data_IF_363667312336
#
_entry.id   IF_363667312336
#
_cell.length_a   1.000
_cell.length_b   1.000
_cell.length_c   1.000
_cell.angle_alpha   90.00
_cell.angle_beta   90.00
_cell.angle_gamma   90.00
#
_symmetry.space_group_name_H-M   'P 1'
#
loop_
_entity.id
_entity.type
_entity.pdbx_description
1 polymer ?
#
# COMPACT_ATOMS: atom_id res chain seq x y z
N UNK A 1 -25.41 -19.47 -3.36
CA UNK A 1 -24.97 -17.88 -3.54
C UNK A 1 -24.17 -17.64 -4.72
N UNK A 2 -25.13 -16.72 -5.37
CA UNK A 2 -25.29 -16.18 -6.88
C UNK A 2 -23.96 -14.86 -6.93
N UNK A 3 -22.83 -15.43 -7.40
CA UNK A 3 -21.79 -14.32 -8.18
C UNK A 3 -22.36 -13.51 -8.91
N UNK A 4 -22.79 -12.07 -8.71
CA UNK A 4 -23.80 -11.61 -9.25
C UNK A 4 -22.47 -9.98 -9.12
N UNK A 5 -22.25 -9.90 -10.92
CA UNK A 5 -21.16 -9.06 -11.44
C UNK A 5 -21.13 -7.94 -10.86
N UNK A 6 -22.19 -7.17 -10.41
CA UNK A 6 -22.39 -6.07 -9.75
C UNK A 6 -21.85 -5.95 -7.92
N UNK A 7 -21.53 -7.19 -7.30
CA UNK A 7 -21.46 -7.33 -5.94
C UNK A 7 -19.18 -7.76 -6.45
N UNK A 8 -18.87 -8.18 -7.67
CA UNK A 8 -18.00 -8.16 -8.11
C UNK A 8 -17.15 -6.84 -7.84
N UNK A 9 -17.76 -6.12 -8.83
CA UNK A 9 -17.58 -4.93 -9.11
C UNK A 9 -17.18 -3.80 -8.01
N UNK A 10 -18.45 -4.04 -6.54
CA UNK A 10 -18.45 -2.98 -5.70
C UNK A 10 -17.21 -3.62 -4.42
N UNK A 11 -16.55 -4.50 -4.59
CA UNK A 11 -15.86 -4.95 -3.93
C UNK A 11 -14.23 -4.73 -4.38
N UNK A 12 -14.48 -5.02 -5.89
CA UNK A 12 -13.45 -4.67 -6.99
C UNK A 12 -12.46 -3.72 -6.82
N UNK A 13 -13.57 -2.07 -7.20
CA UNK A 13 -13.08 -1.26 -7.25
C UNK A 13 -12.21 -0.64 -6.16
N UNK A 14 -12.77 -0.56 -5.23
CA UNK A 14 -11.94 -0.20 -3.35
C UNK A 14 -10.97 -0.37 -3.83
N UNK A 15 -11.01 -2.22 -3.51
CA UNK A 15 -9.45 -2.34 -3.87
C UNK A 15 -8.61 -2.31 -4.77
N UNK A 16 -8.72 -1.99 -6.04
CA UNK A 16 -8.08 -1.62 -6.94
C UNK A 16 -7.35 -0.71 -6.84
N UNK A 17 -8.08 0.48 -6.16
CA UNK A 17 -7.92 1.96 -6.27
C UNK A 17 -6.53 1.91 -4.41
N UNK A 18 -7.10 0.76 -3.67
CA UNK A 18 -6.25 0.74 -2.75
C UNK A 18 -4.68 0.09 -2.83
N UNK A 19 -4.95 -0.66 -3.64
CA UNK A 19 -3.53 -1.10 -3.97
C UNK A 19 -2.67 0.12 -4.91
N UNK A 20 -3.70 1.02 -5.78
CA UNK A 20 -2.69 1.94 -6.12
C UNK A 20 -2.06 1.09 -7.76
N UNK A 21 -2.45 0.46 -8.09
CA UNK A 21 -1.47 -0.31 -9.30
C UNK A 21 -1.28 0.59 -10.83
N UNK A 22 -2.08 1.67 -10.17
CA UNK A 22 -1.45 2.60 -11.66
C UNK A 22 -0.25 3.55 -11.38
N UNK A 23 0.21 4.19 -9.74
CA UNK A 23 1.16 4.60 -9.25
C UNK A 23 2.26 3.38 -9.25
N UNK A 24 1.96 2.14 -8.81
CA UNK A 24 3.05 1.30 -8.29
C UNK A 24 3.57 1.05 -9.74
N UNK A 25 3.08 0.87 -10.76
CA UNK A 25 3.67 0.03 -12.29
C UNK A 25 4.82 0.57 -12.27
N UNK A 26 4.38 1.84 -12.71
CA UNK A 26 5.78 2.98 -13.24
C UNK A 26 6.97 2.96 -12.31
N UNK A 27 6.36 2.98 -11.20
CA UNK A 27 7.70 2.92 -10.35
C UNK A 27 8.21 1.94 -9.87
N UNK A 28 8.01 0.90 -9.97
CA UNK A 28 8.38 -0.89 -10.22
C UNK A 28 9.52 -0.87 -11.23
N UNK A 29 8.71 -0.55 -12.50
CA UNK A 29 9.57 -0.52 -13.91
C UNK A 29 10.84 0.44 -13.64
N UNK A 30 11.00 1.54 -13.07
CA UNK A 30 12.05 2.29 -12.91
C UNK A 30 13.30 1.90 -11.90
N UNK A 31 11.98 1.66 -11.19
CA UNK A 31 13.16 0.74 -9.80
C UNK A 31 13.87 -0.39 -10.12
N UNK A 32 13.37 -1.00 -10.95
CA UNK A 32 13.85 -2.48 -11.25
C UNK A 32 14.65 -2.19 -12.53
N UNK A 33 14.73 -1.56 -13.69
CA UNK A 33 15.57 -1.10 -14.90
C UNK A 33 17.18 -1.34 -14.38
N UNK A 34 17.34 -2.18 -14.92
CA UNK A 34 18.69 -2.60 -15.76
C UNK A 34 18.96 -3.62 -14.18
N UNK A 35 18.14 -4.56 -13.49
CA UNK A 35 18.09 -5.66 -12.89
C UNK A 35 18.37 -6.78 -13.43
N UNK A 36 19.33 -7.67 -12.98
CA UNK A 36 18.96 -8.79 -13.75
C UNK A 36 17.97 -10.09 -13.16
N UNK A 37 17.55 -10.76 -13.94
CA UNK A 37 16.40 -11.72 -14.06
C UNK A 37 16.44 -12.46 -12.48
N UNK A 38 17.48 -12.52 -11.49
CA UNK A 38 17.52 -13.07 -10.61
C UNK A 38 17.21 -12.41 -9.49
N UNK A 39 17.86 -11.25 -9.25
CA UNK A 39 17.14 -10.13 -8.23
C UNK A 39 15.94 -9.50 -8.45
N UNK A 40 15.22 -9.64 -9.85
CA UNK A 40 14.23 -9.09 -9.65
C UNK A 40 13.06 -10.33 -9.27
N UNK A 41 13.33 -11.38 -9.29
CA UNK A 41 12.58 -12.34 -8.79
C UNK A 41 12.76 -12.72 -7.20
N UNK A 42 13.94 -12.08 -6.54
CA UNK A 42 14.38 -11.76 -5.19
C UNK A 42 13.44 -10.80 -4.42
N UNK A 43 13.21 -9.55 -5.15
CA UNK A 43 12.34 -8.79 -5.12
C UNK A 43 11.06 -8.92 -4.89
N UNK A 44 10.45 -9.26 -5.71
CA UNK A 44 9.39 -9.56 -6.22
C UNK A 44 9.00 -10.53 -4.78
N UNK A 45 9.85 -11.65 -4.36
CA UNK A 45 9.16 -12.41 -3.61
C UNK A 45 9.08 -11.70 -2.07
N UNK A 46 10.18 -11.02 -2.20
CA UNK A 46 10.73 -10.38 -0.80
C UNK A 46 9.33 -9.28 -0.62
N UNK A 47 9.31 -8.77 -1.41
CA UNK A 47 7.69 -7.73 -1.44
C UNK A 47 6.87 -8.61 -1.32
N UNK A 48 6.13 -9.58 -1.85
CA UNK A 48 5.04 -10.19 -1.74
C UNK A 48 4.89 -11.05 -0.26
N UNK A 49 6.08 -11.61 0.41
CA UNK A 49 6.21 -12.05 2.13
C UNK A 49 5.84 -11.00 2.74
N UNK A 50 6.38 -10.04 2.66
CA UNK A 50 6.43 -8.77 3.54
C UNK A 50 4.98 -8.34 3.15
N UNK A 51 4.04 -8.23 2.05
CA UNK A 51 2.72 -7.81 2.17
C UNK A 51 2.08 -8.56 2.63
N UNK A 52 2.16 -10.09 2.20
CA UNK A 52 1.36 -10.97 3.32
C UNK A 52 1.62 -11.15 4.70
N UNK A 53 3.00 -10.84 5.21
CA UNK A 53 3.42 -11.09 6.96
C UNK A 53 2.20 -9.82 7.37
N UNK A 54 2.44 -8.41 6.95
CA UNK A 54 1.45 -7.67 7.11
C UNK A 54 0.29 -7.58 7.41
N UNK A 55 0.06 -8.00 6.15
CA UNK A 55 -1.63 -7.76 5.99
C UNK A 55 -2.22 -9.46 6.92
N UNK A 56 -1.61 -10.48 7.14
CA UNK A 56 -1.81 -11.68 8.12
C UNK A 56 -1.45 -11.01 9.65
N UNK A 57 -0.54 -10.26 10.03
CA UNK A 57 -0.69 -9.44 11.22
C UNK A 57 -1.60 -8.16 11.46
N UNK A 58 -2.15 -7.64 10.43
CA UNK A 58 -3.16 -6.69 10.37
C UNK A 58 -4.23 -7.41 10.44
N UNK A 59 -4.98 -8.54 10.05
CA UNK A 59 -5.95 -9.00 10.09
C UNK A 59 -6.38 -9.38 11.09
N UNK A 60 -5.00 -10.21 11.90
CA UNK A 60 -5.71 -10.64 13.37
C UNK A 60 -5.25 -9.42 14.60
N UNK A 61 -4.34 -8.94 14.28
CA UNK A 61 -4.63 -7.76 15.19
C UNK A 61 -4.95 -6.64 15.12
N UNK A 62 -5.61 -6.55 13.64
CA UNK A 62 -6.14 -4.69 13.96
C UNK A 62 -7.12 -4.47 14.57
N UNK A 63 -8.22 -5.46 15.20
CA UNK A 63 -8.96 -5.69 16.19
C UNK A 63 -8.63 -5.77 17.11
N UNK A 64 -7.58 -5.75 17.72
CA UNK A 64 -7.14 -5.70 18.81
C UNK A 64 -6.32 -4.22 19.15
N UNK A 65 -5.77 -3.44 18.43
CA UNK A 65 -5.45 -1.98 17.96
C UNK A 65 -6.38 -0.80 18.22
N UNK A 66 -7.75 -1.76 17.41
CA UNK A 66 -8.79 -0.80 17.63
C UNK A 66 -9.29 -0.53 18.92
N UNK A 67 -9.43 -1.63 19.56
CA UNK A 67 -10.46 -2.11 20.88
C UNK A 67 -9.16 -1.29 21.48
N UNK A 68 -8.08 -1.52 21.80
CA UNK A 68 -7.24 -0.39 22.42
C UNK A 68 -7.22 1.10 22.11
N UNK A 69 -7.42 1.19 21.12
CA UNK A 69 -7.72 3.23 21.02
C UNK A 69 -8.63 3.13 21.62
N UNK A 70 -9.71 2.59 21.50
CA UNK A 70 -11.47 2.83 21.51
C UNK A 70 -12.32 3.35 20.15
N UNK A 71 -11.28 2.62 18.90
CA UNK A 71 -12.24 3.03 17.84
C UNK A 71 -12.93 2.43 17.35
N UNK A 72 -13.61 2.89 16.43
CA UNK A 72 -14.14 1.37 15.54
C UNK A 72 -13.45 1.23 13.79
N UNK A 73 -13.78 0.14 13.41
CA UNK A 73 -13.37 0.09 11.86
C UNK A 73 -13.57 1.36 11.16
N UNK A 74 -14.54 2.04 11.16
CA UNK A 74 -15.40 2.96 10.73
C UNK A 74 -14.56 4.57 11.04
N UNK A 75 -14.33 4.23 12.50
CA UNK A 75 -13.54 5.80 12.95
C UNK A 75 -11.96 5.39 12.24
N UNK A 76 -11.10 4.49 12.03
CA UNK A 76 -10.35 4.14 11.44
C UNK A 76 -10.10 4.91 9.98
N UNK A 77 -11.48 3.80 9.03
CA UNK A 77 -11.67 4.90 7.62
C UNK A 77 -11.63 5.99 7.57
N UNK A 78 -12.68 6.90 8.40
CA UNK A 78 -12.42 8.44 8.27
C UNK A 78 -10.94 9.34 8.53
N UNK A 79 -10.59 8.86 9.46
CA UNK A 79 -9.25 9.36 10.17
C UNK A 79 -7.96 8.92 8.92
N UNK A 80 -7.96 7.33 8.73
CA UNK A 80 -7.45 7.29 7.34
C UNK A 80 -7.67 8.16 6.16
N UNK A 81 -8.61 8.42 5.81
CA UNK A 81 -9.11 8.88 4.53
C UNK A 81 -8.72 10.71 4.83
N UNK A 82 -9.17 11.22 5.63
CA UNK A 82 -8.37 12.20 6.00
C UNK A 82 -6.83 12.72 6.15
N UNK A 83 -5.99 11.56 6.59
CA UNK A 83 -4.80 11.63 6.08
C UNK A 83 -4.38 11.04 5.07
N UNK A 84 -5.01 10.54 4.21
CA UNK A 84 -4.57 10.81 2.84
C UNK A 84 -4.95 11.54 2.04
N UNK A 85 -6.08 12.37 1.84
CA UNK A 85 -6.40 13.54 1.61
C UNK A 85 -5.18 14.93 1.67
N UNK A 86 -4.78 14.86 2.74
CA UNK A 86 -3.85 16.04 3.65
C UNK A 86 -2.52 15.33 2.39
N UNK A 87 -1.78 14.37 2.76
CA UNK A 87 -0.96 13.74 1.69
C UNK A 87 -0.99 14.30 0.34
N UNK A 88 -2.03 13.91 0.05
CA UNK A 88 -2.51 14.19 -1.14
C UNK A 88 -2.07 15.40 -1.78
N UNK A 89 -2.59 16.16 -0.89
CA UNK A 89 -3.12 18.10 -1.21
C UNK A 89 -1.48 18.18 -0.74
N UNK A 90 -0.24 18.11 -0.19
CA UNK A 90 0.33 18.62 0.37
C UNK A 90 1.67 17.94 -0.85
N UNK A 91 1.36 16.66 -1.76
CA UNK A 91 2.18 16.47 -2.95
C UNK A 91 1.86 17.15 -4.33
N UNK A 92 0.80 17.70 -4.07
CA UNK A 92 0.25 18.96 -5.56
C UNK A 92 1.20 20.07 -4.91
N UNK A 93 1.32 20.58 -3.82
CA UNK A 93 1.43 21.71 -3.54
C UNK A 93 2.96 21.95 -3.25
N UNK A 94 3.60 20.66 -2.90
CA UNK A 94 5.20 20.95 -2.50
C UNK A 94 5.68 20.06 -3.17
N UNK A 95 5.77 19.41 -4.52
CA UNK A 95 6.44 18.62 -5.56
C UNK A 95 7.94 18.20 -4.86
N UNK A 96 8.71 19.63 -4.51
CA UNK A 96 10.19 19.10 -4.46
C UNK A 96 10.65 18.98 -3.35
N UNK A 97 10.06 18.55 -2.26
CA UNK A 97 10.35 18.35 -0.68
C UNK A 97 10.64 17.21 -0.74
N UNK A 98 10.56 15.66 -1.25
CA UNK A 98 11.06 14.56 -1.38
C UNK A 98 12.31 14.24 -2.43
N UNK A 99 12.92 14.91 -1.71
CA UNK A 99 14.59 14.49 -1.72
C UNK A 99 14.59 13.46 -0.71
N UNK A 100 13.90 12.57 -0.97
CA UNK A 100 14.12 11.23 -0.30
C UNK A 100 16.07 10.99 -0.18
N UNK A 101 16.90 10.80 1.03
CA UNK A 101 18.03 10.91 1.02
C UNK A 101 17.95 9.34 0.52
N UNK A 102 19.52 8.75 -0.35
CA UNK A 102 18.96 7.40 -1.24
C UNK A 102 19.80 6.45 0.16
N UNK A 103 20.05 6.95 1.28
CA UNK A 103 20.86 5.84 2.14
C UNK A 103 20.26 4.75 2.92
N UNK A 104 19.30 5.17 3.07
CA UNK A 104 18.30 3.98 3.81
C UNK A 104 17.85 2.89 2.68
N UNK A 105 18.23 1.69 2.46
CA UNK A 105 17.78 0.77 2.30
C UNK A 105 16.76 0.73 1.86
N UNK A 106 17.05 1.02 0.56
CA UNK A 106 15.67 0.91 -0.40
C UNK A 106 15.66 -0.38 -0.92
N UNK A 107 14.17 -0.90 -0.75
CA UNK A 107 13.73 -2.34 -1.08
C UNK A 107 12.42 -2.57 -0.04
N UNK A 108 12.56 -2.50 1.30
CA UNK A 108 11.32 -3.47 2.02
C UNK A 108 9.76 -2.19 2.19
N UNK A 109 10.23 -0.84 2.21
CA UNK A 109 9.37 -0.13 3.10
C UNK A 109 8.79 0.83 1.84
N UNK A 110 9.25 1.33 0.42
CA UNK A 110 8.35 1.69 -0.27
C UNK A 110 7.43 0.76 -1.10
N UNK A 111 7.70 -0.34 -0.91
CA UNK A 111 7.21 -1.60 -1.40
C UNK A 111 6.24 -2.45 -0.62
N UNK A 112 6.42 -2.53 0.55
CA UNK A 112 6.19 -3.64 1.39
C UNK A 112 5.05 -3.17 1.96
N UNK A 113 4.27 -1.66 1.85
CA UNK A 113 3.45 -1.08 2.08
C UNK A 113 3.18 0.20 1.59
N UNK A 114 1.93 -0.49 0.67
CA UNK A 114 1.04 0.96 -0.01
C UNK A 114 0.39 1.73 1.34
#
# INVERSE_FOLDING_TARGET
MAFDFNSLLLSFIPLFVAIDVLGVVPIFLSLTEGMNRNQRHTLITEASLTALGVSVAFLFGGRLIFNFLGITEHDFRVGGGIVLLVLAVSDLLFPDSKQRNPEASVGVVPIGIP
#
